data_IF_989012710918
#
_entry.id   IF_989012710918
#
_cell.length_a   1.000
_cell.length_b   1.000
_cell.length_c   1.000
_cell.angle_alpha   90.00
_cell.angle_beta   90.00
_cell.angle_gamma   90.00
#
_symmetry.space_group_name_H-M   'P 1'
#
loop_
_entity.id
_entity.type
_entity.pdbx_description
1 polymer ?
#
# COMPACT_ATOMS: atom_id res chain seq x y z
N UNK A 1 -11.47 -11.26 -9.59
CA UNK A 1 -10.45 -11.79 -8.81
C UNK A 1 -9.24 -11.58 -9.92
N UNK A 2 -9.52 -11.23 -11.00
CA UNK A 2 -8.05 -11.34 -12.04
C UNK A 2 -7.28 -9.71 -11.94
N UNK A 3 -8.04 -8.58 -11.54
CA UNK A 3 -7.13 -7.65 -11.36
C UNK A 3 -6.27 -7.58 -10.14
N UNK A 4 -7.22 -8.02 -8.58
CA UNK A 4 -6.49 -8.01 -7.27
C UNK A 4 -5.14 -8.93 -7.55
N UNK A 5 -5.13 -10.16 -8.43
CA UNK A 5 -4.18 -10.56 -8.36
C UNK A 5 -3.29 -10.09 -9.14
N UNK A 6 -3.59 -9.41 -10.35
CA UNK A 6 -2.08 -8.70 -11.12
C UNK A 6 -1.62 -7.40 -10.31
N UNK A 7 -2.70 -6.30 -9.07
CA UNK A 7 -2.10 -6.02 -8.66
C UNK A 7 -1.42 -6.12 -7.92
N UNK A 8 -1.69 -7.22 -7.12
CA UNK A 8 -0.32 -8.38 -5.69
C UNK A 8 0.93 -8.40 -6.61
N UNK A 9 0.75 -8.74 -7.80
CA UNK A 9 2.37 -9.08 -8.79
C UNK A 9 2.46 -8.28 -9.33
N UNK A 10 2.03 -6.84 -9.66
CA UNK A 10 2.56 -5.45 -9.50
C UNK A 10 3.20 -4.77 -8.65
N UNK A 11 2.89 -4.86 -7.19
CA UNK A 11 3.33 -4.34 -6.09
C UNK A 11 4.56 -5.26 -6.07
N UNK A 12 4.24 -6.47 -5.70
CA UNK A 12 5.53 -7.48 -5.66
C UNK A 12 6.77 -6.92 -6.54
N UNK A 13 6.64 -6.90 -7.71
CA UNK A 13 7.52 -6.69 -8.68
C UNK A 13 8.18 -5.34 -8.65
N UNK A 14 7.20 -4.22 -8.66
CA UNK A 14 7.70 -2.86 -8.59
C UNK A 14 8.50 -2.57 -7.21
N UNK A 15 7.98 -2.94 -5.91
CA UNK A 15 8.32 -3.27 -4.88
C UNK A 15 9.86 -3.96 -4.31
N UNK A 16 10.05 -4.67 -4.91
CA UNK A 16 11.73 -6.10 -5.70
C UNK A 16 12.55 -4.87 -5.96
N UNK A 17 12.15 -3.74 -7.14
CA UNK A 17 12.82 -3.04 -8.20
C UNK A 17 13.51 -2.06 -6.82
N UNK A 18 12.40 -1.56 -6.36
CA UNK A 18 12.42 -0.33 -5.00
C UNK A 18 13.62 -0.69 -4.01
N UNK A 19 13.29 -2.16 -3.32
CA UNK A 19 14.36 -2.96 -2.44
C UNK A 19 16.04 -2.63 -3.23
N UNK A 20 15.80 -3.22 -4.22
CA UNK A 20 17.24 -3.31 -5.43
C UNK A 20 17.98 -2.33 -5.86
N UNK A 21 17.41 -0.51 -5.82
CA UNK A 21 17.60 0.41 -5.76
C UNK A 21 18.10 0.73 -4.44
N UNK A 22 17.41 0.43 -2.93
CA UNK A 22 17.67 0.82 -1.66
C UNK A 22 19.08 0.06 -1.61
N UNK A 23 19.23 -0.92 -1.89
CA UNK A 23 20.40 -1.77 -1.56
C UNK A 23 21.29 -1.15 -2.35
N UNK A 24 21.48 -0.62 -3.58
CA UNK A 24 22.71 -0.01 -4.63
C UNK A 24 22.73 1.45 -3.63
N UNK A 25 21.80 1.73 -3.02
CA UNK A 25 21.99 3.04 -2.42
C UNK A 25 23.15 3.35 -1.22
N UNK A 26 22.41 2.04 -0.61
CA UNK A 26 23.00 1.61 0.75
C UNK A 26 24.44 1.22 0.66
N UNK A 27 25.12 0.21 -0.28
CA UNK A 27 25.87 0.25 -0.40
C UNK A 27 27.25 1.56 -0.63
N UNK A 28 26.90 2.59 -1.01
CA UNK A 28 27.70 3.73 -1.24
C UNK A 28 27.62 4.66 -0.09
N UNK A 29 26.34 4.05 1.06
CA UNK A 29 26.45 5.10 2.43
C UNK A 29 27.31 4.06 3.07
N UNK A 30 27.10 2.98 3.55
CA UNK A 30 26.73 2.00 4.40
C UNK A 30 28.28 0.78 4.22
N UNK A 31 27.87 0.67 2.88
CA UNK A 31 29.04 -0.53 2.51
C UNK A 31 27.43 -2.19 2.20
N UNK A 32 28.27 -2.83 2.62
CA UNK A 32 27.63 -3.81 1.99
C UNK A 32 27.64 -4.50 4.03
N UNK A 33 26.01 -4.48 4.23
CA UNK A 33 25.88 -4.93 5.71
C UNK A 33 24.79 -5.46 5.35
N UNK A 34 24.67 -6.93 6.11
CA UNK A 34 24.38 -8.43 5.65
C UNK A 34 22.88 -7.74 6.68
N UNK A 35 23.10 -7.35 7.73
CA UNK A 35 22.16 -6.73 9.00
C UNK A 35 20.76 -6.05 8.20
N UNK A 36 21.44 -4.80 7.12
CA UNK A 36 20.23 -3.68 6.62
C UNK A 36 20.09 -4.88 5.22
N UNK A 37 20.65 -5.58 4.88
CA UNK A 37 19.93 -6.85 3.89
C UNK A 37 18.53 -7.44 4.15
N UNK A 38 18.99 -8.24 5.06
CA UNK A 38 18.12 -9.10 5.77
C UNK A 38 16.63 -8.84 6.13
N UNK A 39 16.89 -7.11 6.88
CA UNK A 39 16.13 -6.73 7.79
C UNK A 39 15.15 -5.77 6.33
N UNK A 40 15.98 -5.34 5.50
CA UNK A 40 15.19 -4.60 4.45
C UNK A 40 14.01 -6.09 3.57
N UNK A 41 14.76 -6.81 3.23
CA UNK A 41 14.08 -7.98 2.67
C UNK A 41 12.75 -8.25 3.80
N UNK A 42 12.94 -8.36 5.19
CA UNK A 42 11.98 -8.79 5.95
C UNK A 42 10.90 -7.67 6.34
N UNK A 43 10.98 -6.41 6.22
CA UNK A 43 10.22 -5.56 6.63
C UNK A 43 9.61 -5.44 4.78
N UNK A 44 9.85 -5.60 3.86
CA UNK A 44 9.35 -5.80 2.99
C UNK A 44 8.43 -7.16 2.45
N UNK A 45 8.75 -8.07 2.78
CA UNK A 45 7.88 -9.55 3.19
C UNK A 45 6.78 -9.32 3.98
N UNK A 46 7.29 -8.90 5.25
CA UNK A 46 6.23 -8.43 6.38
C UNK A 46 4.74 -7.23 5.64
N UNK A 47 5.41 -6.08 4.73
CA UNK A 47 4.63 -5.45 4.15
C UNK A 47 3.61 -6.12 2.61
N UNK A 48 4.14 -7.27 2.03
CA UNK A 48 3.65 -7.77 1.30
C UNK A 48 2.46 -8.99 1.74
N UNK A 49 3.12 -9.34 2.96
CA UNK A 49 1.96 -10.46 3.54
C UNK A 49 0.67 -9.17 4.58
N UNK A 50 0.91 -7.92 4.82
CA UNK A 50 0.01 -6.56 4.87
C UNK A 50 -0.84 -6.47 3.72
N UNK A 51 -0.37 -6.53 2.94
CA UNK A 51 -1.20 -6.31 1.55
C UNK A 51 -1.92 -7.33 1.09
N UNK A 52 -1.33 -8.64 1.54
CA UNK A 52 -2.67 -9.60 0.81
C UNK A 52 -3.65 -10.15 2.10
N UNK A 53 -3.32 -9.66 3.00
CA UNK A 53 -4.02 -9.35 4.09
C UNK A 53 -5.16 -8.75 4.40
N UNK A 54 -4.81 -7.17 3.86
CA UNK A 54 -5.69 -6.39 3.53
C UNK A 54 -6.55 -6.73 2.34
N UNK A 55 -6.00 -7.40 1.10
CA UNK A 55 -7.29 -7.73 0.52
C UNK A 55 -7.87 -8.71 0.70
N UNK A 56 -7.46 -9.85 1.14
CA UNK A 56 -8.51 -11.10 2.01
C UNK A 56 -9.68 -10.31 2.78
N UNK A 57 -9.33 -9.62 4.03
CA UNK A 57 -10.25 -9.35 5.22
C UNK A 57 -11.19 -8.08 4.21
N UNK A 58 -11.19 -7.52 3.31
CA UNK A 58 -11.59 -6.28 2.15
C UNK A 58 -13.17 -7.65 1.36
N UNK A 59 -12.15 -8.24 1.34
CA UNK A 59 -13.45 -8.48 0.27
C UNK A 59 -14.01 -9.88 1.07
N UNK A 60 -13.96 -10.25 2.81
CA UNK A 60 -14.40 -10.83 3.49
C UNK A 60 -15.50 -9.88 3.88
N UNK A 61 -14.81 -8.64 4.28
CA UNK A 61 -16.28 -7.42 4.75
C UNK A 61 -17.11 -7.05 3.77
N UNK A 62 -16.75 -7.32 2.39
CA UNK A 62 -17.74 -6.90 1.29
C UNK A 62 -18.31 -7.79 1.15
N UNK A 63 -18.03 -9.26 1.12
CA UNK A 63 -19.31 -10.75 0.83
C UNK A 63 -19.75 -10.28 2.55
N UNK A 64 -19.56 -9.81 3.69
CA UNK A 64 -20.18 -10.10 4.86
C UNK A 64 -20.89 -8.99 4.92
N UNK A 65 -20.90 -7.56 4.45
CA UNK A 65 -21.12 -6.71 5.16
C UNK A 65 -20.77 -5.61 6.38
N UNK A 66 -19.64 -6.85 6.80
CA UNK A 66 -19.44 -6.41 9.16
C UNK A 66 -18.52 -5.69 8.65
N UNK A 67 -18.68 -4.47 9.03
CA UNK A 67 -17.36 -3.53 9.35
C UNK A 67 -16.00 -3.89 10.25
N UNK A 68 -16.70 -4.75 10.93
CA UNK A 68 -15.70 -5.68 12.42
C UNK A 68 -14.71 -6.07 11.25
N UNK A 69 -14.58 -6.83 10.11
CA UNK A 69 -13.36 -7.39 9.49
C UNK A 69 -12.26 -6.58 9.15
N UNK A 70 -12.71 -5.24 8.42
CA UNK A 70 -11.85 -4.41 9.00
C UNK A 70 -11.08 -4.01 10.15
N UNK A 71 -11.34 -3.86 11.00
CA UNK A 71 -10.84 -3.58 12.08
C UNK A 71 -10.28 -4.54 12.76
N UNK A 72 -10.54 -6.05 12.80
CA UNK A 72 -9.66 -7.29 13.03
C UNK A 72 -8.49 -7.02 11.90
N UNK A 73 -8.63 -6.43 10.55
CA UNK A 73 -7.65 -6.86 9.93
C UNK A 73 -6.68 -5.58 10.15
N UNK A 74 -6.87 -4.27 10.56
CA UNK A 74 -6.18 -3.51 10.95
C UNK A 74 -5.39 -3.98 12.47
N UNK A 75 -5.84 -4.64 13.15
CA UNK A 75 -4.86 -4.95 14.44
C UNK A 75 -3.93 -6.06 13.74
N UNK A 76 -4.43 -7.06 13.30
CA UNK A 76 -3.28 -8.00 13.06
C UNK A 76 -2.21 -7.19 11.82
N UNK A 77 -2.75 -6.62 11.15
CA UNK A 77 -1.39 -6.02 9.88
C UNK A 77 0.07 -5.10 11.16
N UNK A 78 -1.19 -4.71 12.16
CA UNK A 78 0.16 -3.31 13.00
C UNK A 78 0.84 -4.87 13.96
N UNK A 79 0.00 -5.12 14.39
CA UNK A 79 0.96 -6.87 15.25
C UNK A 79 2.13 -7.34 14.30
N UNK A 80 2.20 -7.69 13.17
CA UNK A 80 2.66 -8.07 12.43
C UNK A 80 3.99 -6.79 11.97
N UNK A 81 3.60 -5.68 12.02
CA UNK A 81 4.37 -4.67 11.43
C UNK A 81 5.62 -4.31 12.40
N UNK A 82 4.98 -4.70 14.35
CA UNK A 82 5.35 -4.27 15.48
C UNK A 82 6.34 -5.57 15.78
N UNK A 83 6.09 -6.91 15.45
CA UNK A 83 6.83 -7.71 15.73
C UNK A 83 8.13 -7.84 15.14
N UNK A 84 7.83 -8.09 13.29
CA UNK A 84 9.17 -7.53 12.37
C UNK A 84 10.02 -6.74 13.07
N UNK A 85 9.74 -5.68 13.11
CA UNK A 85 10.21 -4.07 13.46
C UNK A 85 11.11 -4.18 15.37
N UNK A 86 10.56 -4.93 15.97
CA UNK A 86 11.03 -5.30 17.37
C UNK A 86 11.93 -6.42 17.08
N UNK A 87 12.35 -7.26 16.42
CA UNK A 87 12.95 -8.18 15.89
C UNK A 87 14.25 -7.03 15.69
N UNK A 88 13.98 -6.61 14.54
CA UNK A 88 15.10 -5.47 13.70
C UNK A 88 15.78 -4.64 14.95
N UNK A 89 14.90 -3.94 16.01
CA UNK A 89 15.59 -3.00 17.22
C UNK A 89 16.15 -4.15 17.84
N UNK A 90 15.68 -5.47 18.51
CA UNK A 90 16.73 -6.29 19.44
C UNK A 90 18.11 -6.64 18.99
N UNK A 91 18.21 -6.69 17.01
CA UNK A 91 19.30 -7.27 16.89
C UNK A 91 20.50 -5.99 16.94
N UNK A 92 20.09 -4.92 18.02
CA UNK A 92 21.48 -4.16 17.85
C UNK A 92 22.05 -3.44 17.23
N UNK A 93 21.88 -3.35 15.86
CA UNK A 93 22.86 -3.23 15.09
C UNK A 93 21.70 -1.82 14.36
N UNK A 94 22.31 -0.59 14.06
CA UNK A 94 21.87 0.46 13.36
C UNK A 94 21.24 0.43 12.55
N UNK A 95 21.63 0.00 11.87
CA UNK A 95 21.21 -0.29 9.97
C UNK A 95 20.19 -0.94 9.84
N UNK A 96 19.83 -2.40 10.45
CA UNK A 96 19.04 -3.10 10.77
C UNK A 96 17.66 -2.43 10.95
N UNK A 97 17.37 -1.59 11.88
CA UNK A 97 15.98 -1.11 11.98
C UNK A 97 15.61 0.13 10.80
N UNK A 98 16.49 0.34 10.47
CA UNK A 98 16.31 1.32 9.52
C UNK A 98 15.95 0.88 7.99
N UNK A 99 16.80 0.21 7.53
CA UNK A 99 16.68 -1.27 6.61
C UNK A 99 15.27 -1.94 6.51
N UNK A 100 14.39 -2.60 8.05
CA UNK A 100 12.93 -2.47 8.09
C UNK A 100 12.34 -2.01 7.98
N UNK A 101 12.75 -0.64 7.99
CA UNK A 101 11.42 1.00 7.90
C UNK A 101 11.71 1.29 6.69
N UNK A 102 12.48 1.38 5.67
CA UNK A 102 12.49 1.31 4.05
C UNK A 102 11.67 0.17 3.10
N UNK A 103 12.06 -1.11 3.79
CA UNK A 103 11.49 -2.21 3.44
C UNK A 103 9.93 -2.38 3.71
N UNK A 104 9.21 -1.92 4.67
CA UNK A 104 7.78 -1.65 5.18
C UNK A 104 7.62 -0.74 4.36
N UNK A 105 7.97 0.33 3.70
CA UNK A 105 7.86 1.47 3.10
C UNK A 105 7.68 0.95 1.41
N UNK A 106 8.65 0.18 1.61
CA UNK A 106 9.02 -0.05 -0.15
C UNK A 106 7.69 -0.23 -1.34
N UNK A 107 6.67 -1.68 -0.49
CA UNK A 107 5.70 -1.25 -1.72
C UNK A 107 4.72 -0.15 -1.92
N UNK A 108 4.67 0.90 -0.69
CA UNK A 108 4.05 2.05 -0.91
C UNK A 108 4.21 3.10 -2.12
N UNK A 109 5.55 2.54 -2.02
CA UNK A 109 6.28 3.46 -3.42
C UNK A 109 5.49 3.49 -4.65
N UNK A 110 5.12 2.27 -5.26
CA UNK A 110 4.72 1.80 -6.40
C UNK A 110 3.20 2.05 -6.23
N UNK A 111 2.83 2.11 -5.33
CA UNK A 111 1.14 2.70 -5.07
C UNK A 111 0.78 3.75 -5.17
N UNK A 112 1.63 4.39 -4.63
CA UNK A 112 1.70 6.30 -4.92
C UNK A 112 2.52 6.67 -6.48
N UNK A 113 3.26 5.73 -6.86
CA UNK A 113 3.59 5.93 -8.36
C UNK A 113 2.04 5.71 -9.57
N UNK A 114 1.84 4.82 -9.24
CA UNK A 114 0.92 4.23 -10.54
C UNK A 114 -0.17 5.07 -9.93
N UNK A 115 -1.17 5.12 -9.01
CA UNK A 115 -1.76 5.84 -8.29
C UNK A 115 -2.59 7.53 -8.08
N UNK A 116 -1.29 8.27 -7.85
CA UNK A 116 -1.19 9.56 -7.93
C UNK A 116 -0.29 9.79 -8.47
N UNK A 117 0.83 9.84 -9.20
CA UNK A 117 2.31 10.21 -9.99
C UNK A 117 1.46 10.01 -11.39
N UNK A 118 1.29 8.86 -11.54
CA UNK A 118 0.75 8.47 -13.24
C UNK A 118 -0.46 7.95 -13.39
N UNK A 119 -1.43 9.10 -13.03
CA UNK A 119 -2.83 9.12 -13.06
C UNK A 119 -3.28 8.36 -14.44
N UNK A 120 -2.56 7.88 -15.77
CA UNK A 120 -2.82 7.90 -16.58
C UNK A 120 -4.52 6.85 -16.43
N UNK A 121 -4.33 5.98 -15.45
CA UNK A 121 -5.49 5.26 -15.27
C UNK A 121 -6.76 5.94 -14.79
N UNK A 122 -6.91 7.29 -14.15
CA UNK A 122 -7.87 7.85 -13.74
C UNK A 122 -9.12 8.77 -14.67
N UNK A 123 -7.88 8.81 -15.82
CA UNK A 123 -9.07 9.20 -16.90
C UNK A 123 -9.45 8.20 -17.93
N UNK A 124 -9.61 6.78 -17.13
CA UNK A 124 -10.83 5.88 -18.10
C UNK A 124 -11.00 5.03 -16.51
N UNK A 125 -11.64 5.67 -15.93
CA UNK A 125 -12.64 4.80 -15.06
C UNK A 125 -13.71 3.84 -15.56
N UNK A 126 -13.49 2.77 -15.62
CA UNK A 126 -14.60 1.51 -15.67
C UNK A 126 -15.20 1.42 -14.54
N UNK A 127 -15.78 2.41 -14.44
CA UNK A 127 -16.92 2.58 -13.08
C UNK A 127 -18.22 1.67 -13.68
N UNK A 128 -18.53 0.83 -13.44
CA UNK A 128 -20.20 0.59 -13.52
C UNK A 128 -20.99 1.88 -13.44
N UNK A 129 -21.92 1.62 -15.00
CA UNK A 129 -22.18 3.05 -15.29
C UNK A 129 -23.78 3.61 -14.02
N UNK A 130 -23.74 2.38 -13.17
CA UNK A 130 -24.59 2.91 -12.01
C UNK A 130 -23.62 3.63 -10.82
N UNK A 131 -22.50 2.96 -10.83
CA UNK A 131 -21.69 4.09 -9.65
C UNK A 131 -21.15 5.43 -10.28
N UNK A 132 -20.56 5.30 -11.57
CA UNK A 132 -20.42 6.77 -12.58
C UNK A 132 -21.56 7.98 -12.52
N UNK A 133 -22.80 7.69 -12.76
CA UNK A 133 -23.93 8.42 -12.58
C UNK A 133 -24.16 8.85 -11.33
N UNK A 134 -23.79 7.88 -10.20
CA UNK A 134 -23.96 8.68 -8.58
C UNK A 134 -22.42 10.06 -8.32
N UNK A 135 -21.61 9.45 -8.90
CA UNK A 135 -20.52 10.65 -9.00
C UNK A 135 -20.69 11.32 -9.30
N UNK A 136 -21.10 11.69 -10.91
CA UNK A 136 -21.32 12.81 -11.87
C UNK A 136 -22.56 13.04 -11.18
N UNK A 137 -23.45 12.78 -9.93
CA UNK A 137 -24.65 13.72 -9.95
C UNK A 137 -23.47 14.42 -8.65
N UNK A 138 -23.31 13.29 -7.82
CA UNK A 138 -22.45 14.48 -6.61
C UNK A 138 -21.06 15.56 -6.83
N UNK A 139 -20.59 15.30 -7.99
CA UNK A 139 -19.90 16.09 -8.68
C UNK A 139 -20.64 17.45 -9.22
N UNK A 140 -21.64 17.27 -9.78
CA UNK A 140 -22.59 18.37 -10.34
C UNK A 140 -22.81 19.25 -8.96
N UNK A 141 -23.77 18.58 -8.24
CA UNK A 141 -24.05 18.96 -6.93
C UNK A 141 -23.55 20.13 -5.94
N UNK A 142 -21.90 19.21 -6.11
CA UNK A 142 -20.75 20.07 -5.46
C UNK A 142 -20.50 21.53 -6.25
N UNK A 143 -20.19 21.27 -7.59
CA UNK A 143 -20.30 22.51 -8.67
C UNK A 143 -21.10 23.81 -8.66
N UNK A 144 -22.75 22.92 -8.58
CA UNK A 144 -23.79 23.63 -8.52
C UNK A 144 -23.68 24.49 -7.12
N UNK A 145 -23.44 23.70 -5.82
CA UNK A 145 -22.98 24.71 -4.75
C UNK A 145 -22.08 25.60 -4.86
N UNK A 146 -21.08 25.32 -5.32
CA UNK A 146 -19.88 26.26 -5.36
C UNK A 146 -20.04 27.42 -6.63
N UNK A 147 -20.69 27.00 -7.23
CA UNK A 147 -21.03 28.45 -8.26
C UNK A 147 -22.51 28.95 -7.66
N UNK A 148 -23.72 28.18 -6.90
CA UNK A 148 -24.40 29.30 -6.06
C UNK A 148 -25.77 29.02 -6.69
N UNK A 149 -25.66 28.11 -7.90
CA UNK A 149 -26.90 27.21 -8.97
C UNK A 149 -28.16 26.42 -8.57
N UNK A 150 -28.01 26.24 -6.87
CA UNK A 150 -28.93 25.94 -6.52
C UNK A 150 -30.40 27.07 -6.38
N UNK A 151 -31.27 26.44 -7.59
CA UNK A 151 -32.79 26.59 -7.90
C UNK A 151 -33.80 26.42 -7.46
N UNK A 152 -33.86 27.13 -6.08
CA UNK A 152 -35.20 27.22 -5.62
C UNK A 152 -36.41 26.79 -6.05
#
# INVERSE_FOLDING_TARGET
MDEVSKLKKQVAIYGLAVIAVCEIVSLFIIGFDIGFTVFLLAGFAAALVNFWLLAFFLQKMLDSGNAGFSTISFVIRILIYCAVFFISVKQGHTPSWVGCLIGILAPKVPLYYFNAVKPDFNTKRKVRPEVQAMYEQEDKEKDDEYWGRKED
#
